data_IF_433684969377
#
_entry.id   IF_433684969377
#
_cell.length_a   1.000
_cell.length_b   1.000
_cell.length_c   1.000
_cell.angle_alpha   90.00
_cell.angle_beta   90.00
_cell.angle_gamma   90.00
#
_symmetry.space_group_name_H-M   'P 1'
#
loop_
_entity.id
_entity.type
_entity.pdbx_description
1 polymer ?
#
# COMPACT_ATOMS: atom_id res chain seq x y z
N UNK A 1 0.19 18.28 -36.43
CA UNK A 1 -0.03 17.46 -37.85
C UNK A 1 -0.89 17.83 -38.66
N UNK A 2 -2.64 17.71 -38.38
CA UNK A 2 -3.73 17.52 -38.52
C UNK A 2 -3.84 19.03 -39.28
N UNK A 3 -3.51 20.54 -39.10
CA UNK A 3 -3.81 21.60 -39.63
C UNK A 3 -2.96 21.75 -40.96
N UNK A 4 -2.09 21.38 -40.66
CA UNK A 4 -0.61 21.79 -41.86
C UNK A 4 -0.64 20.32 -42.86
N UNK A 5 -1.91 19.35 -42.93
CA UNK A 5 -2.16 18.04 -43.73
C UNK A 5 -3.04 18.99 -44.72
N UNK A 6 -4.28 19.38 -44.18
CA UNK A 6 -5.13 20.56 -45.09
C UNK A 6 -5.02 21.29 -45.39
N UNK A 7 -3.66 22.74 -45.26
CA UNK A 7 -2.98 23.16 -45.84
C UNK A 7 -2.33 23.29 -46.78
N UNK A 8 -1.43 21.87 -47.08
CA UNK A 8 -0.81 21.13 -48.27
C UNK A 8 -1.81 20.24 -49.42
N UNK A 9 -2.99 20.46 -48.80
CA UNK A 9 -4.37 19.90 -49.58
C UNK A 9 -4.47 18.05 -49.70
N UNK A 10 -3.63 18.05 -48.94
CA UNK A 10 -3.78 16.64 -48.32
C UNK A 10 -5.12 15.90 -47.17
N UNK A 11 -5.58 16.41 -47.81
CA UNK A 11 -7.47 16.28 -47.32
C UNK A 11 -7.57 14.56 -46.64
N UNK A 12 -7.21 13.10 -47.21
CA UNK A 12 -7.01 12.45 -46.86
C UNK A 12 -6.43 12.09 -45.72
N UNK A 13 -5.01 12.71 -46.03
CA UNK A 13 -4.15 11.82 -44.61
C UNK A 13 -4.66 13.19 -43.09
N UNK A 14 -5.70 14.83 -43.76
CA UNK A 14 -5.91 15.22 -42.78
C UNK A 14 -7.05 14.68 -42.09
N UNK A 15 -7.94 14.10 -43.20
CA UNK A 15 -9.21 13.44 -42.36
C UNK A 15 -9.05 12.30 -41.59
N UNK A 16 -7.51 11.29 -42.09
CA UNK A 16 -7.08 10.41 -40.98
C UNK A 16 -6.54 10.82 -39.89
N UNK A 17 -6.12 11.80 -39.56
CA UNK A 17 -5.42 12.35 -38.29
C UNK A 17 -6.55 12.49 -37.38
N UNK A 18 -7.14 13.51 -38.19
CA UNK A 18 -8.62 14.03 -37.52
C UNK A 18 -9.56 12.86 -36.79
N UNK A 19 -9.89 11.64 -37.45
CA UNK A 19 -10.27 10.08 -37.26
C UNK A 19 -9.71 10.21 -35.83
N UNK A 20 -8.35 9.71 -36.00
CA UNK A 20 -7.40 9.60 -34.52
C UNK A 20 -7.74 9.84 -33.83
N UNK A 21 -7.61 11.76 -33.81
CA UNK A 21 -7.47 12.20 -32.66
C UNK A 21 -9.75 11.94 -32.05
N UNK A 22 -10.16 11.78 -32.72
CA UNK A 22 -11.51 11.79 -32.26
C UNK A 22 -11.64 10.74 -31.47
N UNK A 23 -10.85 9.08 -31.95
CA UNK A 23 -11.19 8.32 -32.14
C UNK A 23 -10.69 7.69 -30.58
N UNK A 24 -9.05 8.34 -30.21
CA UNK A 24 -7.92 8.24 -28.95
C UNK A 24 -9.52 8.91 -27.82
N UNK A 25 -9.99 10.33 -28.41
CA UNK A 25 -10.44 11.00 -27.36
C UNK A 25 -11.57 10.45 -26.43
N UNK A 26 -12.15 9.67 -27.63
CA UNK A 26 -13.98 9.23 -27.16
C UNK A 26 -13.72 7.73 -26.25
N UNK A 27 -12.19 7.16 -26.72
CA UNK A 27 -11.50 6.22 -25.91
C UNK A 27 -10.89 6.23 -24.43
N UNK A 28 -10.52 7.22 -24.18
CA UNK A 28 -10.15 7.96 -23.09
C UNK A 28 -10.74 8.64 -22.15
N UNK A 29 -12.32 9.27 -22.91
CA UNK A 29 -13.36 9.37 -22.10
C UNK A 29 -13.91 8.36 -21.57
N UNK A 30 -14.06 7.14 -22.50
CA UNK A 30 -15.09 5.60 -21.83
C UNK A 30 -14.03 5.12 -20.79
N UNK A 31 -12.85 5.23 -21.03
CA UNK A 31 -11.93 4.22 -19.91
C UNK A 31 -11.93 4.90 -18.76
N UNK A 32 -11.93 6.50 -18.68
CA UNK A 32 -11.49 7.80 -17.53
C UNK A 32 -13.18 7.55 -16.85
N UNK A 33 -14.33 7.24 -17.48
CA UNK A 33 -15.19 7.73 -16.72
C UNK A 33 -15.74 6.05 -15.59
N UNK A 34 -14.36 5.45 -15.65
CA UNK A 34 -14.25 4.50 -14.68
C UNK A 34 -14.49 4.61 -13.41
N UNK A 35 -14.84 4.08 -12.31
CA UNK A 35 -15.41 4.01 -10.97
C UNK A 35 -14.13 3.67 -10.44
N UNK A 36 -12.63 4.05 -10.12
CA UNK A 36 -12.34 3.19 -9.08
C UNK A 36 -12.73 2.55 -7.78
N UNK A 37 -13.51 1.23 -7.61
CA UNK A 37 -14.23 0.96 -6.29
C UNK A 37 -12.56 0.08 -5.72
N UNK A 38 -12.32 0.06 -4.26
CA UNK A 38 -11.80 -0.96 -3.36
C UNK A 38 -12.64 -2.15 -3.28
N UNK A 39 -12.27 -3.04 -3.88
CA UNK A 39 -12.81 -4.36 -3.39
C UNK A 39 -12.74 -4.89 -2.35
N UNK A 40 -12.89 -4.28 -0.95
CA UNK A 40 -12.53 -4.97 0.29
C UNK A 40 -13.51 -6.73 0.23
N UNK A 41 -12.66 -7.93 0.35
CA UNK A 41 -12.79 -9.29 0.79
C UNK A 41 -13.80 -9.15 1.93
N UNK A 42 -14.83 -9.21 1.47
CA UNK A 42 -15.74 -9.25 3.02
C UNK A 42 -15.49 -10.62 3.78
N UNK A 43 -15.27 -9.98 5.55
CA UNK A 43 -15.20 -10.37 6.26
C UNK A 43 -16.39 -11.95 6.64
N UNK A 44 -15.93 -13.10 7.16
CA UNK A 44 -16.96 -13.71 8.05
C UNK A 44 -17.89 -13.08 9.13
N UNK A 45 -19.23 -13.50 9.71
CA UNK A 45 -19.95 -12.48 10.37
C UNK A 45 -19.27 -12.94 11.56
N UNK A 46 -18.51 -13.84 11.67
CA UNK A 46 -17.50 -14.36 13.19
C UNK A 46 -16.28 -14.17 13.52
N UNK A 47 -15.63 -13.43 12.21
CA UNK A 47 -13.70 -13.19 12.15
C UNK A 47 -13.81 -11.91 13.30
N UNK A 48 -12.76 -12.19 14.47
CA UNK A 48 -12.58 -11.06 15.17
C UNK A 48 -11.56 -9.67 14.85
N UNK A 49 -11.66 -8.68 15.03
CA UNK A 49 -11.55 -7.42 14.70
C UNK A 49 -10.13 -7.91 14.10
N UNK A 50 -9.68 -7.45 13.25
CA UNK A 50 -8.56 -7.74 12.52
C UNK A 50 -7.89 -6.77 12.07
N UNK A 51 -7.01 -6.80 13.52
CA UNK A 51 -5.60 -5.30 12.99
C UNK A 51 -4.42 -6.26 12.31
N UNK A 52 -3.73 -5.40 11.64
CA UNK A 52 -3.07 -5.62 10.41
C UNK A 52 -1.65 -5.32 10.71
N UNK A 53 -0.21 -6.06 9.90
CA UNK A 53 1.05 -5.67 9.96
C UNK A 53 1.58 -5.51 8.11
N UNK A 54 1.91 -5.08 8.29
CA UNK A 54 3.04 -5.15 6.58
C UNK A 54 4.72 -5.40 7.30
N UNK A 55 5.05 -6.31 6.68
CA UNK A 55 6.62 -5.87 7.31
C UNK A 55 7.69 -5.82 6.07
N UNK A 56 8.04 -4.96 5.61
CA UNK A 56 9.01 -4.46 4.02
C UNK A 56 10.91 -4.49 4.77
N UNK A 57 11.45 -5.32 4.95
CA UNK A 57 12.66 -5.30 6.33
C UNK A 57 12.69 -4.51 6.85
N UNK A 58 12.84 -3.22 7.06
CA UNK A 58 12.97 -2.83 8.12
C UNK A 58 11.86 -1.65 8.12
N UNK A 59 10.91 -1.46 7.54
CA UNK A 59 9.86 -0.82 7.66
C UNK A 59 8.76 -1.62 8.36
N UNK A 60 8.06 -1.58 8.98
CA UNK A 60 6.85 -1.80 9.31
C UNK A 60 5.78 -0.55 9.46
N UNK A 61 4.12 -1.37 9.11
CA UNK A 61 3.55 -0.74 9.05
C UNK A 61 2.24 -1.51 9.73
N UNK A 62 1.94 -0.91 10.51
CA UNK A 62 0.75 -0.96 11.90
C UNK A 62 -0.56 -0.83 11.15
N UNK A 63 -1.58 -1.55 11.23
CA UNK A 63 -2.88 -1.09 10.77
C UNK A 63 -3.87 -1.28 11.80
N UNK A 64 -4.34 -0.70 12.52
CA UNK A 64 -4.99 -0.71 13.80
C UNK A 64 -6.33 0.02 13.23
N UNK A 65 -7.80 -0.87 13.50
CA UNK A 65 -8.92 -1.16 12.67
C UNK A 65 -10.42 -1.79 13.02
N UNK A 66 -11.27 -1.61 13.10
CA UNK A 66 -12.42 -2.68 12.83
C UNK A 66 -12.49 -3.11 11.37
N UNK A 67 -12.39 -4.72 11.72
CA UNK A 67 -11.99 -5.41 10.72
C UNK A 67 -13.27 -5.02 9.39
N UNK A 68 -14.73 -4.49 9.72
CA UNK A 68 -15.35 -3.72 8.78
C UNK A 68 -15.67 -3.43 7.79
N UNK A 69 -14.20 -2.20 7.58
CA UNK A 69 -13.87 -1.42 7.00
C UNK A 69 -12.61 -1.27 6.32
N UNK A 70 -11.71 -1.69 6.97
CA UNK A 70 -9.97 -1.00 6.95
C UNK A 70 -9.04 -2.40 6.64
N UNK A 71 -8.90 -3.08 7.38
CA UNK A 71 -7.47 -3.97 7.64
C UNK A 71 -7.62 -5.47 6.85
N UNK A 72 -8.84 -5.72 6.55
CA UNK A 72 -8.98 -6.94 5.53
C UNK A 72 -8.75 -6.57 3.96
N UNK A 73 -9.88 -5.24 3.70
CA UNK A 73 -9.74 -4.30 2.56
C UNK A 73 -8.02 -3.79 1.96
N UNK A 74 -6.86 -3.30 2.77
CA UNK A 74 -5.94 -3.05 2.42
C UNK A 74 -4.94 -3.87 2.50
N UNK A 75 -5.08 -5.08 3.61
CA UNK A 75 -4.27 -6.55 3.43
C UNK A 75 -4.71 -6.99 2.16
N UNK A 76 -5.78 -7.14 1.61
CA UNK A 76 -6.12 -8.55 0.62
C UNK A 76 -6.61 -7.83 -0.51
N UNK A 77 -7.06 -6.21 -0.58
CA UNK A 77 -8.30 -5.79 -1.16
C UNK A 77 -7.33 -5.44 -2.96
N UNK A 78 -8.54 -6.04 -4.00
CA UNK A 78 -7.57 -5.32 -5.05
C UNK A 78 -8.11 -4.60 -5.80
N UNK A 79 -7.78 -3.85 -6.49
CA UNK A 79 -8.33 -2.72 -7.05
C UNK A 79 -9.06 -2.71 -8.07
N UNK A 80 -10.71 -2.31 -8.52
CA UNK A 80 -11.50 -3.11 -9.50
C UNK A 80 -11.80 -1.83 -10.49
N UNK A 81 -12.11 -1.71 -11.47
CA UNK A 81 -12.53 -0.67 -11.92
C UNK A 81 -13.95 -1.50 -12.26
N UNK A 82 -14.85 -0.60 -12.00
CA UNK A 82 -16.42 -0.96 -11.88
C UNK A 82 -17.02 0.04 -12.89
N UNK A 83 -17.62 -0.15 -14.12
CA UNK A 83 -18.04 0.74 -14.70
C UNK A 83 -19.84 0.21 -14.95
N UNK A 84 -20.52 1.13 -14.97
CA UNK A 84 -21.79 1.25 -14.70
C UNK A 84 -22.45 0.02 -15.75
N UNK A 85 -23.29 -0.93 -15.26
CA UNK A 85 -23.39 -2.46 -15.83
C UNK A 85 -24.14 -2.69 -17.75
N UNK A 86 -24.76 -1.15 -17.74
CA UNK A 86 -25.73 -1.50 -19.19
C UNK A 86 -25.33 -0.46 -20.01
N UNK A 87 -24.39 0.39 -20.17
CA UNK A 87 -24.17 1.15 -21.62
C UNK A 87 -23.01 1.20 -21.61
N UNK A 88 -22.10 1.34 -20.57
CA UNK A 88 -20.71 1.35 -20.55
C UNK A 88 -19.74 0.07 -21.23
N UNK A 89 -20.57 -0.67 -21.58
CA UNK A 89 -19.45 -2.14 -21.51
C UNK A 89 -20.15 -1.98 -23.06
N UNK A 90 -20.86 -1.62 -23.58
CA UNK A 90 -21.04 -1.39 -24.92
C UNK A 90 -20.15 -0.70 -25.64
N UNK A 91 -20.34 0.82 -24.55
CA UNK A 91 -19.61 1.81 -25.54
C UNK A 91 -17.65 1.35 -25.60
N UNK A 92 -17.39 0.69 -24.21
CA UNK A 92 -15.74 -0.02 -24.43
C UNK A 92 -15.67 -0.48 -25.49
N UNK A 93 -16.42 -2.00 -26.14
CA UNK A 93 -16.49 -2.77 -27.04
C UNK A 93 -16.61 -1.70 -28.19
N UNK A 94 -17.63 -0.85 -28.55
CA UNK A 94 -17.26 -0.05 -29.73
C UNK A 94 -16.47 0.86 -29.91
N UNK A 95 -16.22 1.06 -29.03
CA UNK A 95 -14.29 2.11 -29.10
C UNK A 95 -13.15 1.42 -29.32
N UNK A 96 -13.28 0.89 -28.31
CA UNK A 96 -11.81 -0.55 -29.31
C UNK A 96 -12.35 -1.05 -30.70
N UNK A 97 -13.61 -1.35 -30.95
CA UNK A 97 -13.59 -1.59 -32.23
C UNK A 97 -13.36 -0.50 -33.53
N UNK A 98 -13.74 0.64 -32.62
CA UNK A 98 -13.22 2.12 -33.71
C UNK A 98 -11.83 2.24 -33.56
N UNK A 99 -11.32 2.31 -32.74
CA UNK A 99 -9.80 2.28 -33.06
C UNK A 99 -9.11 1.25 -33.69
N UNK A 100 -9.38 -0.19 -33.69
CA UNK A 100 -8.44 -1.44 -34.31
C UNK A 100 -9.49 -0.87 -35.69
N UNK A 101 -10.54 -0.42 -36.32
CA UNK A 101 -10.54 0.11 -37.52
C UNK A 101 -10.30 1.25 -38.33
N UNK A 102 -10.26 2.13 -36.98
CA UNK A 102 -8.98 3.29 -37.26
C UNK A 102 -7.70 3.17 -37.83
N UNK A 103 -7.15 2.26 -37.00
CA UNK A 103 -5.63 1.67 -37.07
C UNK A 103 -5.44 0.83 -38.68
N UNK A 104 -6.48 0.00 -38.60
CA UNK A 104 -6.55 -0.59 -39.95
C UNK A 104 -6.52 0.62 -40.94
N UNK A 105 -7.31 1.46 -41.42
CA UNK A 105 -7.63 2.51 -42.31
C UNK A 105 -6.55 3.30 -41.91
N UNK A 106 -5.82 3.91 -41.24
CA UNK A 106 -4.73 4.31 -40.79
C UNK A 106 -3.22 3.63 -42.48
N UNK A 107 -3.51 2.45 -41.77
CA UNK A 107 -2.31 1.59 -42.59
C UNK A 107 -2.53 1.10 -43.59
N UNK A 108 -3.61 1.25 -44.11
CA UNK A 108 -4.12 1.36 -45.93
C UNK A 108 -4.30 2.73 -46.10
N UNK A 109 -4.36 3.48 -46.16
CA UNK A 109 -4.75 4.99 -46.54
C UNK A 109 -3.76 5.61 -46.76
N UNK A 110 -3.25 5.66 -45.32
CA UNK A 110 -1.62 6.56 -45.35
C UNK A 110 -0.87 6.21 -46.41
N UNK A 111 -0.14 4.85 -46.99
CA UNK A 111 0.58 4.56 -48.08
C UNK A 111 0.30 5.26 -49.19
N UNK A 112 -1.21 5.46 -49.18
CA UNK A 112 -1.18 6.04 -50.25
C UNK A 112 -1.59 7.60 -50.45
N UNK A 113 -1.38 8.16 -49.45
CA UNK A 113 -1.31 9.25 -48.92
C UNK A 113 0.23 10.14 -49.67
N UNK A 114 0.31 11.29 -49.78
CA UNK A 114 1.58 12.02 -50.16
C UNK A 114 2.46 12.15 -49.17
N UNK A 115 3.67 11.76 -49.41
CA UNK A 115 5.00 11.45 -48.66
C UNK A 115 5.02 13.14 -47.46
N UNK A 116 4.60 13.87 -47.67
CA UNK A 116 4.51 15.06 -46.77
C UNK A 116 3.67 14.05 -45.45
N UNK A 117 2.80 14.10 -46.01
CA UNK A 117 1.28 13.35 -44.88
C UNK A 117 2.15 11.87 -44.43
N UNK A 118 3.05 11.55 -44.87
CA UNK A 118 3.26 9.91 -44.18
C UNK A 118 4.02 10.42 -43.16
N UNK A 119 5.28 11.62 -43.29
CA UNK A 119 5.86 11.76 -42.17
C UNK A 119 5.62 12.41 -41.25
N UNK A 120 4.47 13.82 -41.69
CA UNK A 120 3.59 14.11 -40.43
C UNK A 120 2.77 13.22 -39.66
N UNK A 121 2.37 12.15 -40.06
CA UNK A 121 1.73 11.13 -39.45
C UNK A 121 2.89 10.44 -38.47
N UNK A 122 4.40 9.89 -39.06
CA UNK A 122 4.93 9.18 -38.49
C UNK A 122 5.82 9.98 -37.50
N UNK A 123 5.78 11.00 -37.57
CA UNK A 123 6.47 12.17 -36.52
C UNK A 123 5.18 12.25 -35.03
N UNK A 124 3.90 12.60 -35.42
CA UNK A 124 2.82 12.78 -34.44
C UNK A 124 2.56 11.35 -33.76
N UNK A 125 2.93 10.50 -34.32
CA UNK A 125 2.77 9.01 -33.72
C UNK A 125 3.85 8.87 -32.74
N UNK A 126 5.51 9.15 -33.39
CA UNK A 126 6.41 8.94 -32.44
C UNK A 126 6.14 10.43 -31.34
N UNK A 127 5.96 11.23 -31.75
CA UNK A 127 5.60 12.25 -30.65
C UNK A 127 5.28 11.90 -29.28
N UNK A 128 3.68 10.69 -29.96
CA UNK A 128 2.48 10.80 -28.88
C UNK A 128 3.07 9.09 -28.00
N UNK A 129 4.01 8.46 -28.60
CA UNK A 129 4.53 7.41 -28.14
C UNK A 129 5.88 7.79 -27.18
N UNK A 130 6.17 8.50 -27.28
CA UNK A 130 7.25 9.50 -26.51
C UNK A 130 6.75 10.30 -25.02
N UNK A 131 5.39 10.64 -25.51
CA UNK A 131 4.60 11.53 -24.30
C UNK A 131 3.99 10.38 -23.35
N UNK A 132 3.54 9.31 -24.08
CA UNK A 132 3.33 8.36 -23.21
C UNK A 132 4.47 7.15 -22.23
N UNK A 133 5.53 7.64 -23.08
CA UNK A 133 7.11 6.94 -22.42
C UNK A 133 6.74 7.74 -21.09
N UNK A 134 6.75 9.09 -21.29
CA UNK A 134 7.18 9.89 -20.29
C UNK A 134 5.94 10.19 -18.90
N UNK A 135 4.79 9.65 -19.73
CA UNK A 135 3.65 9.78 -18.15
C UNK A 135 3.84 8.42 -17.68
N UNK A 136 4.29 7.01 -18.85
CA UNK A 136 4.82 5.42 -18.01
C UNK A 136 6.07 5.51 -16.94
N UNK A 137 6.83 6.93 -16.85
CA UNK A 137 8.21 7.27 -16.26
C UNK A 137 7.24 7.72 -15.19
N UNK A 138 6.64 8.71 -15.04
CA UNK A 138 5.80 9.57 -13.95
C UNK A 138 5.70 8.16 -13.21
N UNK A 139 6.23 8.71 -11.71
CA UNK A 139 5.89 7.85 -10.35
C UNK A 139 4.38 7.05 -10.39
N UNK A 140 4.08 6.20 -10.79
CA UNK A 140 2.66 5.82 -10.31
C UNK A 140 2.68 5.55 -8.44
N UNK A 141 3.89 5.47 -7.66
CA UNK A 141 3.80 5.36 -6.38
C UNK A 141 3.13 6.32 -5.81
N UNK A 142 2.91 7.59 -6.19
CA UNK A 142 2.09 8.58 -5.40
C UNK A 142 1.29 8.80 -5.82
N UNK A 143 0.75 8.66 -6.85
CA UNK A 143 -0.96 8.39 -8.01
C UNK A 143 -1.62 6.90 -6.51
N UNK A 144 -1.05 6.03 -6.78
CA UNK A 144 -1.28 4.81 -5.66
C UNK A 144 -1.74 5.38 -3.97
N UNK A 145 -0.92 5.66 -3.68
CA UNK A 145 -0.83 6.76 -2.14
C UNK A 145 -2.01 7.12 -2.54
N UNK A 146 -1.74 8.37 -3.02
CA UNK A 146 -3.26 9.30 -2.65
C UNK A 146 -4.58 8.94 -2.70
N UNK A 147 -4.45 7.30 -3.74
CA UNK A 147 -5.77 7.23 -4.54
C UNK A 147 -6.49 6.01 -3.36
N UNK A 148 -5.54 5.81 -2.85
CA UNK A 148 -5.46 4.69 -1.24
C UNK A 148 -5.79 5.32 0.01
N UNK A 149 -5.12 6.40 0.27
CA UNK A 149 -5.53 7.24 1.47
C UNK A 149 -7.19 7.79 0.89
N UNK A 150 -7.21 8.49 -0.17
CA UNK A 150 -9.04 8.45 0.01
C UNK A 150 -10.12 7.51 -0.29
N UNK A 151 -9.29 6.60 -0.70
CA UNK A 151 -10.27 5.42 -1.02
C UNK A 151 -10.88 5.17 0.77
N UNK A 152 -9.77 5.32 1.65
CA UNK A 152 -10.15 4.85 3.22
C UNK A 152 -10.63 5.49 3.63
N UNK A 153 -10.78 7.36 3.33
CA UNK A 153 -11.26 8.27 3.96
C UNK A 153 -9.90 8.78 5.05
N UNK A 154 -8.34 8.08 5.01
CA UNK A 154 -7.23 8.08 5.41
C UNK A 154 -6.66 9.54 5.59
N UNK A 155 -6.95 10.52 6.64
CA UNK A 155 -6.16 11.73 6.63
C UNK A 155 -5.09 11.75 7.31
N UNK A 156 -3.94 12.78 6.98
CA UNK A 156 -2.52 12.88 7.50
C UNK A 156 -2.67 12.50 9.28
N UNK A 157 -4.24 13.09 9.34
CA UNK A 157 -4.56 12.75 11.31
C UNK A 157 -4.29 11.82 11.64
N UNK A 158 -4.58 10.68 10.88
CA UNK A 158 -4.77 9.03 11.41
C UNK A 158 -3.54 8.39 11.02
N UNK A 159 -2.16 8.92 10.70
CA UNK A 159 -1.20 8.30 10.44
C UNK A 159 0.05 8.69 11.55
N UNK A 160 1.03 8.13 11.71
CA UNK A 160 1.92 8.06 13.04
C UNK A 160 3.27 7.54 12.37
N UNK A 161 3.95 8.49 11.99
CA UNK A 161 5.69 7.60 12.13
C UNK A 161 6.46 7.57 12.71
N UNK A 162 6.96 6.73 13.44
CA UNK A 162 8.00 6.16 14.41
C UNK A 162 8.89 5.78 13.99
N UNK A 163 10.36 6.38 14.40
CA UNK A 163 11.73 5.94 14.38
C UNK A 163 12.11 5.08 15.60
N UNK A 164 11.93 3.61 15.57
CA UNK A 164 12.02 2.85 16.44
C UNK A 164 13.92 2.58 16.43
N UNK A 165 14.36 2.52 17.81
CA UNK A 165 15.66 2.23 17.11
C UNK A 165 16.57 1.26 16.94
N UNK A 166 16.18 -0.26 17.50
CA UNK A 166 16.26 -1.14 17.47
C UNK A 166 14.91 -2.03 16.93
N UNK A 167 15.28 -3.42 16.02
CA UNK A 167 13.89 -3.89 15.83
C UNK A 167 13.13 -4.50 17.01
N UNK A 168 13.88 -5.10 17.85
CA UNK A 168 13.78 -5.68 19.31
C UNK A 168 12.19 -4.29 20.01
N UNK A 169 12.83 -3.40 19.96
CA UNK A 169 11.31 -2.07 20.17
C UNK A 169 10.50 -2.06 19.46
N UNK A 170 10.92 -2.33 18.02
CA UNK A 170 9.61 -2.31 17.37
C UNK A 170 8.64 -3.75 17.49
N UNK A 171 9.27 -4.65 17.54
CA UNK A 171 8.77 -6.17 17.63
C UNK A 171 7.70 -5.70 19.25
N UNK A 172 8.25 -5.46 20.08
CA UNK A 172 7.46 -5.41 21.68
C UNK A 172 6.52 -4.55 21.26
N UNK A 173 6.48 -3.08 20.54
CA UNK A 173 5.77 -1.75 20.55
C UNK A 173 4.83 -2.43 19.35
N UNK A 174 4.97 -3.30 18.48
CA UNK A 174 3.98 -3.88 17.46
C UNK A 174 2.87 -5.00 17.99
N UNK A 175 3.59 -5.56 19.07
CA UNK A 175 2.76 -6.63 19.44
C UNK A 175 2.15 -5.85 20.90
N UNK A 176 2.15 -4.83 21.27
CA UNK A 176 1.85 -3.83 22.30
C UNK A 176 0.48 -3.34 21.27
N UNK A 177 0.76 -3.08 20.22
CA UNK A 177 -0.51 -1.86 19.21
C UNK A 177 -1.65 -3.17 19.03
N UNK A 178 -1.44 -4.53 18.64
CA UNK A 178 -2.23 -5.25 17.81
C UNK A 178 -2.31 -6.35 18.98
N UNK A 179 -3.36 -6.23 19.78
CA UNK A 179 -4.24 -6.87 20.36
C UNK A 179 -5.84 -6.95 20.63
N UNK A 180 -5.80 -8.18 19.44
CA UNK A 180 -7.06 -8.95 18.64
C UNK A 180 -7.34 -9.85 19.66
N UNK A 181 -8.59 -10.11 20.15
CA UNK A 181 -8.98 -11.43 20.91
C UNK A 181 -8.73 -12.50 19.70
N UNK A 182 -7.82 -13.19 20.81
CA UNK A 182 -6.70 -14.47 20.80
C UNK A 182 -5.63 -14.53 19.94
N UNK A 183 -4.99 -13.31 20.19
CA UNK A 183 -3.59 -12.59 19.65
C UNK A 183 -2.59 -13.71 20.18
N UNK A 184 -1.71 -13.95 19.42
CA UNK A 184 -0.33 -14.91 20.00
C UNK A 184 0.58 -14.22 20.05
N UNK A 185 1.30 -13.45 20.56
CA UNK A 185 2.18 -12.31 20.60
C UNK A 185 3.47 -12.96 20.00
N UNK A 186 3.41 -14.39 21.12
CA UNK A 186 4.89 -15.20 20.48
C UNK A 186 5.10 -15.42 19.19
N UNK A 187 4.39 -15.69 18.55
CA UNK A 187 4.09 -15.67 16.76
C UNK A 187 4.90 -14.39 16.02
N UNK A 188 4.38 -13.43 16.64
CA UNK A 188 4.32 -12.14 16.06
C UNK A 188 6.03 -11.63 16.59
N UNK A 189 6.32 -11.92 17.83
CA UNK A 189 7.83 -11.47 17.93
C UNK A 189 8.90 -12.51 17.57
N UNK A 190 8.76 -14.22 17.08
CA UNK A 190 9.50 -14.77 16.19
C UNK A 190 9.38 -14.24 15.13
N UNK A 191 8.76 -13.75 14.32
CA UNK A 191 8.64 -13.23 13.11
C UNK A 191 9.54 -11.99 12.82
N UNK A 192 9.36 -10.93 13.56
CA UNK A 192 10.62 -10.19 13.65
C UNK A 192 11.98 -10.73 14.25
N UNK A 193 11.94 -11.74 15.36
CA UNK A 193 13.41 -11.87 16.07
C UNK A 193 13.36 -13.40 15.95
N UNK A 194 13.90 -14.28 14.87
CA UNK A 194 13.77 -16.03 15.19
C UNK A 194 14.97 -16.22 15.65
N UNK A 195 15.51 -15.40 16.72
CA UNK A 195 16.92 -15.98 17.58
C UNK A 195 16.01 -16.82 18.81
N UNK A 196 16.40 -18.02 19.19
CA UNK A 196 16.47 -18.82 19.99
C UNK A 196 17.71 -19.48 20.97
N UNK A 197 18.53 -17.99 21.19
CA UNK A 197 19.59 -18.01 22.50
C UNK A 197 18.30 -18.76 23.45
N UNK A 198 19.10 -19.19 24.49
CA UNK A 198 18.95 -18.93 26.14
C UNK A 198 18.61 -17.20 26.55
N UNK A 199 19.20 -16.51 26.51
CA UNK A 199 19.25 -14.99 26.80
C UNK A 199 17.60 -14.47 25.64
N UNK A 200 17.50 -14.50 24.58
CA UNK A 200 16.54 -14.60 23.70
C UNK A 200 14.92 -15.19 24.46
N UNK A 201 15.13 -16.21 24.72
CA UNK A 201 14.25 -17.05 25.40
C UNK A 201 13.61 -16.54 26.64
N UNK A 202 14.32 -16.20 27.25
CA UNK A 202 13.79 -15.54 29.04
C UNK A 202 13.47 -13.94 28.82
N UNK A 203 14.27 -13.35 27.77
CA UNK A 203 13.47 -11.95 27.57
C UNK A 203 12.03 -12.28 26.95
N UNK A 204 11.97 -12.97 25.82
CA UNK A 204 10.74 -13.58 25.47
C UNK A 204 9.91 -13.48 26.49
N UNK A 205 9.62 -14.73 27.49
CA UNK A 205 8.99 -15.14 28.44
C UNK A 205 8.73 -13.77 29.29
N UNK A 206 9.55 -12.91 29.59
CA UNK A 206 9.64 -11.60 30.38
C UNK A 206 8.40 -10.61 29.36
N UNK A 207 8.34 -10.37 27.89
CA UNK A 207 7.96 -9.47 27.20
C UNK A 207 6.25 -9.94 27.67
N UNK A 208 6.33 -11.07 27.52
CA UNK A 208 4.97 -12.33 26.93
C UNK A 208 4.49 -12.16 28.69
N UNK A 209 5.04 -12.31 29.51
CA UNK A 209 4.41 -11.89 30.45
C UNK A 209 3.60 -10.84 31.35
N UNK A 210 4.24 -9.30 31.06
CA UNK A 210 4.00 -7.91 30.92
C UNK A 210 3.07 -8.13 29.81
N UNK A 211 2.94 -8.59 28.64
CA UNK A 211 1.51 -8.44 27.55
C UNK A 211 0.47 -9.19 28.01
N UNK A 212 0.45 -10.72 28.68
CA UNK A 212 -0.49 -11.00 29.13
C UNK A 212 -1.21 -10.47 30.70
N UNK A 213 -0.22 -9.71 31.03
CA UNK A 213 -1.04 -9.00 32.45
C UNK A 213 -0.77 -7.83 32.33
N UNK A 214 -1.00 -6.86 31.19
CA UNK A 214 -1.18 -5.65 30.85
C UNK A 214 -2.87 -5.47 31.26
N UNK A 215 -3.32 -6.33 31.24
CA UNK A 215 -5.09 -6.11 31.38
C UNK A 215 -5.46 -6.00 32.96
N UNK A 216 -4.18 -6.00 33.77
CA UNK A 216 -4.69 -6.70 35.03
C UNK A 216 -3.57 -5.20 35.92
N UNK A 217 -2.53 -5.10 35.07
CA UNK A 217 -0.86 -4.45 36.25
C UNK A 217 -1.15 -2.77 35.68
N UNK A 218 -0.81 -2.30 36.94
CA UNK A 218 -0.30 -0.80 36.93
C UNK A 218 0.97 -0.71 36.16
N UNK A 219 1.28 0.81 35.63
CA UNK A 219 2.38 0.34 35.64
C UNK A 219 3.74 0.15 35.73
N UNK A 220 3.62 0.59 37.26
CA UNK A 220 4.88 0.10 37.95
C UNK A 220 5.42 -1.34 37.84
N UNK A 221 4.63 -2.27 37.65
CA UNK A 221 4.62 -3.56 37.95
C UNK A 221 5.14 -4.09 36.27
N UNK A 222 4.73 -3.44 35.48
CA UNK A 222 5.54 -3.84 34.29
C UNK A 222 6.68 -3.81 34.27
N UNK A 223 7.35 -2.32 34.87
CA UNK A 223 8.75 -2.12 34.96
C UNK A 223 9.49 -3.36 35.51
N UNK A 224 8.54 -3.36 36.56
CA UNK A 224 9.38 -4.70 37.52
C UNK A 224 9.75 -5.91 36.87
N UNK A 225 9.02 -5.91 35.92
CA UNK A 225 9.01 -7.34 34.97
C UNK A 225 10.07 -7.40 34.31
N UNK A 226 9.83 -6.06 33.66
CA UNK A 226 11.33 -5.77 32.80
C UNK A 226 12.39 -5.52 33.55
N UNK A 227 12.65 -6.16 34.34
CA UNK A 227 13.74 -6.09 35.37
C UNK A 227 14.57 -7.55 35.06
N UNK A 228 16.18 -7.31 35.26
CA UNK A 228 17.16 -8.49 35.37
C UNK A 228 17.23 -8.53 36.36
N UNK A 229 16.18 -10.33 37.43
CA UNK A 229 15.91 -10.87 38.40
C UNK A 229 17.97 -11.10 38.86
N UNK A 230 18.21 -10.82 40.12
CA UNK A 230 19.30 -11.73 40.69
C UNK A 230 19.48 -13.16 40.38
N UNK A 231 18.65 -14.13 39.94
CA UNK A 231 19.11 -15.08 39.52
C UNK A 231 19.57 -15.53 38.16
N UNK A 232 19.02 -14.51 37.17
CA UNK A 232 18.71 -14.58 36.25
C UNK A 232 21.01 -13.87 35.85
N UNK A 233 21.16 -13.32 36.70
CA UNK A 233 22.40 -12.31 36.63
C UNK A 233 23.36 -13.50 37.07
N UNK A 234 22.69 -14.58 38.17
CA UNK A 234 23.64 -15.71 38.62
C UNK A 234 23.30 -16.71 37.00
N UNK A 235 23.00 -16.81 35.93
CA UNK A 235 22.84 -17.61 35.26
C UNK A 235 23.20 -17.58 33.84
N UNK A 236 23.55 -15.99 33.70
CA UNK A 236 24.14 -15.99 32.76
C UNK A 236 25.85 -15.26 32.47
N UNK A 237 26.35 -15.14 31.29
CA UNK A 237 28.11 -14.83 31.53
C UNK A 237 27.91 -13.00 31.27
N UNK A 238 28.74 -12.23 31.58
CA UNK A 238 28.99 -10.77 31.50
C UNK A 238 28.00 -10.39 30.29
N UNK A 239 28.81 -11.05 29.43
CA UNK A 239 28.21 -10.35 28.07
C UNK A 239 26.50 -10.83 27.65
N UNK A 240 25.99 -11.80 28.13
CA UNK A 240 24.60 -12.35 27.50
C UNK A 240 23.99 -11.85 28.97
N UNK A 241 24.51 -11.39 30.07
CA UNK A 241 24.04 -10.42 30.92
C UNK A 241 23.31 -8.80 29.94
N UNK A 242 24.93 -8.24 29.42
CA UNK A 242 24.52 -7.46 29.33
C UNK A 242 24.12 -7.23 27.73
N UNK A 243 23.43 -8.12 27.00
CA UNK A 243 22.86 -8.18 26.23
C UNK A 243 21.29 -8.04 26.67
N UNK A 244 21.12 -9.57 27.68
CA UNK A 244 19.79 -9.18 28.25
C UNK A 244 19.05 -7.50 28.91
N UNK A 245 20.08 -6.93 29.23
CA UNK A 245 19.77 -5.71 29.92
C UNK A 245 19.21 -4.67 28.95
N UNK A 246 19.91 -4.70 27.72
CA UNK A 246 19.97 -3.96 26.43
C UNK A 246 18.37 -4.41 26.02
N UNK A 247 18.15 -5.29 25.90
CA UNK A 247 16.61 -6.05 25.38
C UNK A 247 15.72 -5.81 26.45
N UNK A 248 16.20 -5.53 27.77
CA UNK A 248 14.96 -5.14 29.10
C UNK A 248 14.60 -3.72 28.59
N UNK A 249 15.61 -3.02 28.01
CA UNK A 249 15.52 -1.73 28.02
C UNK A 249 14.83 -1.15 26.80
N UNK A 250 15.48 -2.03 25.70
CA UNK A 250 14.23 -1.63 24.38
C UNK A 250 12.56 -2.37 24.68
N UNK A 251 12.51 -3.12 25.17
CA UNK A 251 11.13 -3.25 25.87
C UNK A 251 10.62 -2.48 26.97
N UNK A 252 11.12 -2.08 27.45
CA UNK A 252 10.34 -1.07 28.50
C UNK A 252 10.19 0.25 28.13
N UNK A 253 11.00 0.84 26.83
CA UNK A 253 10.79 1.63 25.59
C UNK A 253 10.09 1.59 25.03
N UNK A 254 9.80 0.77 24.28
CA UNK A 254 8.69 0.33 23.44
C UNK A 254 7.14 0.54 24.31
N UNK A 255 7.51 -0.02 25.59
CA UNK A 255 6.25 0.19 26.52
C UNK A 255 5.43 1.31 26.82
N UNK A 256 6.46 2.60 27.32
CA UNK A 256 6.00 3.74 27.19
C UNK A 256 5.49 4.23 25.83
N UNK A 257 6.26 3.89 25.06
CA UNK A 257 5.69 4.65 23.63
C UNK A 257 4.10 3.92 23.14
N UNK A 258 4.29 2.93 23.49
CA UNK A 258 2.51 1.97 23.98
C UNK A 258 1.63 2.86 24.52
N UNK A 259 2.19 2.78 25.51
CA UNK A 259 0.87 2.88 27.05
C UNK A 259 0.83 4.56 26.45
N UNK A 260 1.49 5.77 25.95
CA UNK A 260 1.34 7.28 25.44
C UNK A 260 0.36 6.72 24.01
N UNK A 261 0.79 6.08 22.85
CA UNK A 261 -0.12 5.98 22.41
C UNK A 261 -1.70 5.63 22.13
N UNK A 262 -1.53 4.61 23.08
CA UNK A 262 -3.32 3.80 23.80
C UNK A 262 -3.62 5.27 24.19
N UNK A 263 -3.24 6.11 25.08
CA UNK A 263 -4.29 7.24 25.66
C UNK A 263 -4.59 8.69 24.41
N UNK A 264 -3.43 8.70 23.47
CA UNK A 264 -4.17 8.95 22.63
C UNK A 264 -4.90 8.43 21.56
N UNK A 265 -5.15 7.43 21.08
CA UNK A 265 -6.18 6.69 21.05
C UNK A 265 -7.54 6.91 21.05
N UNK A 266 -7.34 7.02 22.62
CA UNK A 266 -8.64 6.86 23.17
C UNK A 266 -9.33 8.36 23.73
N UNK A 267 -8.62 9.70 23.05
CA UNK A 267 -8.90 10.74 23.21
C UNK A 267 -8.79 11.68 22.02
N UNK A 268 -8.62 10.86 20.98
CA UNK A 268 -9.36 11.63 19.51
C UNK A 268 -10.44 10.52 19.18
#
# INVERSE_FOLDING_TARGET
SCALCGWTYDWFCCSMILLGIISNGMASLVIGSASLELQGVKSAPTAPPGDGMLMDGDDVVLLLGKEEDVATTIMRGRFTLRYEPWDEYAAIGSCSLLLVAQLLAQLLLIPQGTFFGQIMFLSSLAASWAYNLYLSSIDNEHIQEELLLEALNLNEQHMRTYSLGTRTTAAVFACLMLQPPGFEPEGIICKFIPNDTPVWTTWREKVLGVMRDQKVCSQDTCYDLLQMSDQEKDMFKPNDQKLLENLLEDARTAYELAVNEKLWLKCG
#
